data_IF_798853843295
#
_entry.id   IF_798853843295
#
_cell.length_a   1.000
_cell.length_b   1.000
_cell.length_c   1.000
_cell.angle_alpha   90.00
_cell.angle_beta   90.00
_cell.angle_gamma   90.00
#
_symmetry.space_group_name_H-M   'P 1'
#
loop_
_entity.id
_entity.type
_entity.pdbx_description
1 polymer ?
#
# COMPACT_ATOMS: atom_id res chain seq x y z
N UNK A 1 4.39 -13.96 7.25
CA UNK A 1 4.70 -12.82 6.83
C UNK A 1 4.50 -11.93 5.22
N UNK A 2 3.96 -11.33 5.09
CA UNK A 2 3.80 -11.24 3.72
C UNK A 2 4.19 -9.88 3.47
N UNK A 3 4.89 -9.55 2.29
CA UNK A 3 5.61 -8.10 1.37
C UNK A 3 4.24 -7.30 1.49
N UNK A 4 4.73 -5.96 0.84
CA UNK A 4 3.34 -4.90 0.77
C UNK A 4 2.76 -5.24 -0.44
N UNK A 5 1.71 -4.82 -0.61
CA UNK A 5 0.67 -5.55 -1.97
C UNK A 5 0.46 -4.57 -2.47
N UNK A 6 1.02 -3.50 -2.74
CA UNK A 6 1.40 -2.47 -3.87
C UNK A 6 2.39 -2.81 -4.55
N UNK A 7 1.81 -1.74 -5.72
CA UNK A 7 3.37 -2.43 -7.06
C UNK A 7 4.45 -0.93 -6.92
N UNK A 8 4.77 -0.12 -5.54
CA UNK A 8 5.76 0.66 -5.23
C UNK A 8 7.06 -0.40 -5.66
N UNK A 9 7.90 0.45 -5.93
CA UNK A 9 9.32 -0.48 -6.11
C UNK A 9 9.17 -1.65 -6.53
N UNK A 10 8.30 -2.05 -7.12
CA UNK A 10 7.77 -3.34 -8.31
C UNK A 10 7.39 -2.92 -9.71
N UNK A 11 6.89 -2.35 -10.09
CA UNK A 11 6.20 -1.41 -11.48
C UNK A 11 6.43 -0.40 -11.34
N UNK A 12 6.34 0.35 -10.21
CA UNK A 12 6.17 1.86 -10.57
C UNK A 12 7.37 2.34 -9.44
N UNK A 13 7.81 3.90 -9.83
CA UNK A 13 8.83 4.18 -9.19
C UNK A 13 8.54 5.85 -8.97
N UNK A 14 9.40 6.68 -7.99
CA UNK A 14 8.92 8.23 -8.33
C UNK A 14 10.63 8.45 -8.12
N UNK A 15 10.96 9.79 -8.80
CA UNK A 15 12.21 10.19 -8.92
C UNK A 15 11.64 11.74 -7.94
N UNK A 16 12.46 12.06 -7.01
CA UNK A 16 12.17 13.33 -6.51
C UNK A 16 13.37 14.62 -7.02
N UNK A 17 13.06 15.59 -6.64
CA UNK A 17 13.59 16.85 -7.04
C UNK A 17 15.24 16.89 -6.77
N UNK A 18 15.11 16.16 -5.85
CA UNK A 18 17.06 16.10 -5.45
C UNK A 18 17.68 14.82 -5.99
N UNK A 19 17.03 14.16 -7.25
CA UNK A 19 17.34 13.04 -7.55
C UNK A 19 17.75 11.68 -7.17
N UNK A 20 16.68 11.94 -5.97
CA UNK A 20 16.45 10.30 -5.16
C UNK A 20 15.75 9.53 -6.15
N UNK A 21 15.64 8.21 -6.24
CA UNK A 21 14.58 7.44 -6.14
C UNK A 21 14.05 6.54 -5.63
N UNK A 22 12.95 6.31 -5.24
CA UNK A 22 12.09 6.29 -4.53
C UNK A 22 10.85 4.79 -4.98
N UNK A 23 10.67 3.70 -4.17
CA UNK A 23 9.15 3.38 -4.57
C UNK A 23 7.77 4.19 -4.83
N UNK A 24 7.58 5.07 -3.96
CA UNK A 24 6.52 5.73 -4.27
C UNK A 24 6.83 7.09 -3.32
N UNK A 25 5.90 8.01 -4.21
CA UNK A 25 6.32 9.75 -3.52
C UNK A 25 5.67 9.48 -2.10
N UNK A 26 5.01 8.90 -2.14
CA UNK A 26 4.40 9.02 -0.08
C UNK A 26 5.82 7.88 0.94
N UNK A 27 6.51 7.37 -0.19
CA UNK A 27 7.48 6.81 1.01
C UNK A 27 9.05 7.58 0.94
N UNK A 28 9.01 8.17 2.20
CA UNK A 28 10.42 8.56 2.61
C UNK A 28 11.74 7.58 2.70
N UNK A 29 11.55 6.67 2.86
CA UNK A 29 12.33 5.45 2.82
C UNK A 29 11.72 4.22 1.91
N UNK A 30 12.54 3.17 1.54
CA UNK A 30 14.06 2.96 0.89
C UNK A 30 14.36 4.48 -0.17
N UNK A 31 15.27 4.82 -0.29
CA UNK A 31 15.57 6.15 -1.00
C UNK A 31 17.05 5.53 -1.32
N UNK A 32 17.23 6.01 -2.79
CA UNK A 32 18.62 5.59 -3.63
C UNK A 32 19.04 6.42 -4.10
N UNK A 33 20.28 7.48 -4.47
CA UNK A 33 20.53 8.32 -5.33
C UNK A 33 20.60 7.82 -6.81
N UNK A 34 20.05 8.62 -7.66
CA UNK A 34 20.38 8.40 -9.17
C UNK A 34 21.26 9.15 -9.64
N UNK A 35 22.28 8.09 -9.75
CA UNK A 35 23.69 8.56 -10.48
C UNK A 35 23.69 8.59 -11.88
N UNK A 36 24.39 9.44 -12.12
CA UNK A 36 24.60 10.08 -14.03
C UNK A 36 24.88 8.08 -14.65
N UNK A 37 24.11 8.25 -15.26
CA UNK A 37 24.39 7.08 -16.56
C UNK A 37 23.84 5.82 -15.99
N UNK A 38 23.10 5.48 -14.72
CA UNK A 38 22.74 4.55 -14.22
C UNK A 38 21.23 4.40 -13.70
N UNK A 39 20.62 4.32 -14.21
CA UNK A 39 18.89 4.57 -13.83
C UNK A 39 18.57 2.39 -13.67
N UNK A 40 18.97 1.69 -14.32
CA UNK A 40 18.97 0.85 -14.30
C UNK A 40 19.82 -0.11 -13.22
N UNK A 41 20.80 0.53 -12.42
CA UNK A 41 21.22 0.71 -11.51
C UNK A 41 20.27 0.73 -10.09
N UNK A 42 19.98 2.12 -10.40
CA UNK A 42 19.42 2.38 -8.97
C UNK A 42 18.07 1.66 -8.76
N UNK A 43 17.22 1.38 -10.25
CA UNK A 43 15.95 0.39 -9.89
C UNK A 43 16.38 -0.61 -9.52
N UNK A 44 17.06 -1.51 -9.79
CA UNK A 44 17.40 -2.93 -9.51
C UNK A 44 17.64 -2.90 -8.01
N UNK A 45 18.24 -1.89 -6.99
CA UNK A 45 18.71 -1.64 -5.53
C UNK A 45 17.04 -1.31 -4.68
N UNK A 46 16.55 -0.24 -5.52
CA UNK A 46 14.93 0.00 -5.36
C UNK A 46 14.16 -1.36 -5.14
N UNK A 47 14.10 -1.99 -6.20
CA UNK A 47 13.33 -3.25 -6.12
C UNK A 47 14.08 -4.49 -5.32
N UNK A 48 15.16 -4.47 -5.04
CA UNK A 48 15.60 -5.43 -3.96
C UNK A 48 15.23 -4.87 -2.55
N UNK A 49 15.48 -3.39 -1.95
CA UNK A 49 15.16 -3.12 -0.98
C UNK A 49 13.69 -2.60 -1.00
N UNK A 50 12.71 -2.95 -1.72
CA UNK A 50 11.46 -3.22 -1.65
C UNK A 50 11.01 -4.63 -1.20
N UNK A 51 11.62 -5.36 -1.31
CA UNK A 51 11.30 -6.69 -1.12
C UNK A 51 11.47 -7.57 -0.17
N UNK A 52 12.13 -6.31 0.89
CA UNK A 52 12.23 -6.16 2.46
C UNK A 52 11.51 -5.57 2.98
N UNK A 53 10.34 -5.15 2.64
CA UNK A 53 9.47 -4.24 3.28
C UNK A 53 8.13 -5.37 3.47
N UNK A 54 8.23 -5.47 4.74
CA UNK A 54 6.73 -6.53 5.28
C UNK A 54 5.68 -5.44 5.51
N UNK A 55 4.39 -6.03 5.32
CA UNK A 55 3.20 -5.80 6.36
C UNK A 55 3.01 -5.84 7.47
N UNK A 56 2.09 -5.08 8.26
CA UNK A 56 2.49 -5.65 9.86
C UNK A 56 1.75 -7.22 10.21
N UNK A 57 2.26 -7.63 10.98
CA UNK A 57 1.55 -9.07 10.72
C UNK A 57 0.56 -9.42 11.34
N UNK A 58 -0.31 -8.30 12.21
CA UNK A 58 -1.57 -8.42 11.81
C UNK A 58 -2.60 -8.23 10.53
N UNK A 59 -1.83 -7.32 9.51
CA UNK A 59 -2.47 -7.05 8.09
C UNK A 59 -1.98 -8.57 7.46
N UNK A 60 -1.45 -9.48 7.98
CA UNK A 60 -0.63 -10.36 7.22
C UNK A 60 -2.51 -11.55 7.46
N UNK A 61 -2.66 -11.14 8.73
CA UNK A 61 -3.86 -12.74 9.13
C UNK A 61 -5.07 -11.74 9.42
N UNK A 62 -5.05 -10.90 8.32
CA UNK A 62 -6.73 -10.19 8.56
C UNK A 62 -7.77 -10.50 7.47
N UNK A 63 -9.12 -11.03 8.02
CA UNK A 63 -10.07 -11.11 7.15
C UNK A 63 -10.44 -10.00 6.56
N UNK A 64 -10.15 -8.81 6.65
CA UNK A 64 -10.33 -7.56 5.99
C UNK A 64 -9.37 -7.18 4.82
N UNK A 65 -8.20 -8.29 5.06
CA UNK A 65 -7.06 -8.23 3.72
C UNK A 65 -7.44 -7.54 2.11
N UNK A 66 -8.40 -8.60 1.99
CA UNK A 66 -8.83 -8.16 0.10
C UNK A 66 -9.89 -6.59 0.37
N UNK A 67 -10.21 -6.27 0.97
CA UNK A 67 -11.28 -4.82 0.92
C UNK A 67 -9.78 -4.39 1.25
N UNK A 68 -9.06 -3.96 2.33
CA UNK A 68 -8.30 -3.01 2.66
C UNK A 68 -7.32 -2.22 1.84
N UNK A 69 -7.22 -0.97 1.58
CA UNK A 69 -6.25 -0.28 0.53
C UNK A 69 -5.24 -0.11 2.02
N UNK A 70 -4.66 -0.98 2.43
CA UNK A 70 -3.61 -1.03 3.76
C UNK A 70 -2.44 -0.21 2.63
N UNK A 71 -1.63 1.14 3.09
CA UNK A 71 -0.87 1.60 2.99
C UNK A 71 0.52 1.54 3.39
N UNK A 72 1.21 0.89 2.69
CA UNK A 72 2.84 0.68 3.47
C UNK A 72 3.12 2.29 3.81
N UNK A 73 3.38 3.45 3.01
CA UNK A 73 3.67 4.78 3.25
C UNK A 73 3.14 4.96 4.41
N UNK A 74 1.83 5.16 4.56
CA UNK A 74 1.14 5.36 5.34
C UNK A 74 1.28 5.00 7.28
N UNK A 75 1.27 3.76 7.15
CA UNK A 75 2.02 2.90 8.37
C UNK A 75 3.38 3.20 8.88
N UNK A 76 4.16 3.86 7.72
CA UNK A 76 5.81 4.15 8.11
C UNK A 76 5.38 5.31 8.54
N UNK A 77 4.50 6.74 8.05
CA UNK A 77 4.79 8.10 8.01
C UNK A 77 3.99 8.22 9.65
N UNK A 78 2.78 7.80 9.95
CA UNK A 78 2.17 7.55 11.43
C UNK A 78 2.57 6.81 12.50
N UNK A 79 3.31 5.85 11.90
CA UNK A 79 4.48 4.86 13.05
C UNK A 79 5.60 4.70 13.35
N UNK A 80 6.15 5.51 12.12
CA UNK A 80 7.88 5.51 11.83
C UNK A 80 8.48 3.53 11.46
N UNK A 81 7.18 3.04 11.51
CA UNK A 81 7.75 1.73 10.95
C UNK A 81 6.62 0.73 9.81
N UNK A 82 7.13 0.17 9.14
CA UNK A 82 6.07 -0.91 8.15
C UNK A 82 5.59 -1.68 8.66
N UNK A 83 6.32 -1.98 9.86
CA UNK A 83 5.28 -2.99 10.66
C UNK A 83 4.03 -2.97 11.65
N UNK A 84 4.12 -1.70 11.73
CA UNK A 84 2.96 -0.60 12.34
C UNK A 84 1.78 0.11 11.74
N UNK A 85 0.57 -0.48 11.56
CA UNK A 85 -0.27 -0.21 10.91
C UNK A 85 -1.36 0.87 11.99
N UNK A 86 -1.98 1.65 11.84
CA UNK A 86 -2.42 2.98 12.71
C UNK A 86 -3.63 2.58 12.46
N UNK A 87 -4.15 2.42 13.56
CA UNK A 87 -5.75 1.81 13.85
C UNK A 87 -6.76 2.04 13.24
N UNK A 88 -6.81 4.10 12.83
CA UNK A 88 -7.55 4.44 11.76
C UNK A 88 -7.87 3.32 10.32
N UNK A 89 -6.63 2.81 9.99
CA UNK A 89 -7.13 1.99 8.75
C UNK A 89 -8.03 1.07 8.70
N UNK A 90 -7.89 0.67 9.63
CA UNK A 90 -8.72 -0.97 10.33
C UNK A 90 -10.38 -0.04 10.54
N UNK A 91 -10.26 0.66 11.28
CA UNK A 91 -11.27 1.33 11.49
C UNK A 91 -12.26 1.74 10.10
N UNK A 92 -11.32 2.87 8.94
CA UNK A 92 -12.01 2.63 7.42
C UNK A 92 -12.36 1.65 6.84
N UNK A 93 -11.58 0.72 7.14
CA UNK A 93 -12.32 -0.61 6.08
C UNK A 93 -13.20 -1.12 6.94
N UNK A 94 -13.72 -1.10 8.10
CA UNK A 94 -14.62 -1.82 8.51
C UNK A 94 -16.01 -0.59 8.44
N UNK A 95 -15.52 0.78 7.92
CA UNK A 95 -16.53 1.80 7.91
C UNK A 95 -16.93 1.35 6.09
N UNK A 96 -15.83 0.95 5.77
CA UNK A 96 -15.71 1.10 3.87
C UNK A 96 -16.54 -0.21 3.58
N UNK A 97 -16.54 -1.50 4.49
CA UNK A 97 -17.34 -2.92 4.13
C UNK A 97 -18.56 -2.86 4.88
N UNK A 98 -18.78 -1.91 5.93
CA UNK A 98 -20.28 -1.38 6.19
C UNK A 98 -21.27 -0.98 4.95
N UNK A 99 -20.63 0.00 4.43
CA UNK A 99 -21.21 0.74 3.01
C UNK A 99 -21.43 -0.08 2.01
N UNK A 100 -20.13 -1.02 1.77
CA UNK A 100 -20.31 -1.71 0.28
C UNK A 100 -21.29 -2.56 0.41
N UNK A 101 -21.52 -3.32 2.26
CA UNK A 101 -22.83 -4.12 2.66
C UNK A 101 -23.72 -3.79 1.82
N UNK A 102 -24.13 -2.73 2.76
CA UNK A 102 -25.79 -1.64 2.80
C UNK A 102 -25.77 -1.54 1.29
N UNK A 103 -24.96 -1.00 0.05
CA UNK A 103 -25.37 -0.90 -1.22
C UNK A 103 -25.58 -2.01 -1.88
N UNK A 104 -24.69 -3.34 -1.75
CA UNK A 104 -25.02 -4.59 -1.93
C UNK A 104 -26.40 -4.94 -1.75
N UNK A 105 -26.77 -4.93 -0.75
CA UNK A 105 -28.27 -5.19 -0.37
C UNK A 105 -29.07 -4.41 -0.98
N UNK A 106 -28.86 -2.81 -1.35
CA UNK A 106 -29.50 -2.13 -2.11
C UNK A 106 -29.71 -2.51 -3.64
N UNK A 107 -28.98 -3.00 -3.99
CA UNK A 107 -28.83 -3.13 -5.52
C UNK A 107 -29.61 -4.18 -5.63
N UNK A 108 -29.47 -5.38 -4.86
CA UNK A 108 -30.30 -6.65 -5.35
C UNK A 108 -31.33 -6.58 -4.65
N UNK A 109 -32.15 -5.52 -4.08
CA UNK A 109 -33.41 -5.19 -3.65
C UNK A 109 -33.95 -4.75 -5.01
N UNK A 110 -33.33 -3.72 -5.63
CA UNK A 110 -33.38 -2.96 -7.14
C UNK A 110 -33.17 -3.67 -7.98
N UNK A 111 -32.85 -4.75 -8.18
CA UNK A 111 -32.38 -5.65 -9.57
C UNK A 111 -34.19 -7.00 -9.28
N UNK A 112 -34.43 -7.47 -8.30
CA UNK A 112 -35.78 -7.92 -7.60
C UNK A 112 -36.80 -7.27 -8.17
N UNK A 113 -36.73 -6.16 -8.03
CA UNK A 113 -37.39 -5.03 -8.41
C UNK A 113 -37.98 -5.56 -10.34
N UNK A 114 -36.50 -5.13 -10.92
CA UNK A 114 -36.88 -4.86 -12.23
C UNK A 114 -36.75 -6.35 -13.12
N UNK A 115 -37.26 -7.59 -12.22
CA UNK A 115 -36.93 -8.51 -12.89
C UNK A 115 -38.81 -9.15 -12.72
#
# INVERSE_FOLDING_TARGET
TERIRCRAGSSTFWVTWDRQLRPCGMMTEPSVPLTAGSFAESWKKIRALREEIMVPAKCSACPMANACDQCAAVCFAESGSYTAAPEYMCEQTKCLLEQIRADEIWKNAENRGKN
#
